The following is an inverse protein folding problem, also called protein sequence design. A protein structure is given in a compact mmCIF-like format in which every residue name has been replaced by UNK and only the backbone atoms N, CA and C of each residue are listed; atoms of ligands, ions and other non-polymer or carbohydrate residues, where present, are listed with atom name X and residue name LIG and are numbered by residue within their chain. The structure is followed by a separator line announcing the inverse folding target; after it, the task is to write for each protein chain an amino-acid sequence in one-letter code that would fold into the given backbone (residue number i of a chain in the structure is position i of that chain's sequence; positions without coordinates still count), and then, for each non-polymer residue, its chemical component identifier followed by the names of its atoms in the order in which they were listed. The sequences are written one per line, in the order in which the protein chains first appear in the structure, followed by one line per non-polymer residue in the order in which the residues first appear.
data_IF_985134072525
#
_entry.id   IF_985134072525
#
_cell.length_a   1.000
_cell.length_b   1.000
_cell.length_c   1.000
_cell.angle_alpha   90.00
_cell.angle_beta   90.00
_cell.angle_gamma   90.00
#
_symmetry.space_group_name_H-M   'P 1'
#
loop_
_entity.id
_entity.type
_entity.pdbx_description
1 polymer ?
#
# COMPACT_ATOMS: atom_id res chain seq x y z
N UNK A 1 -20.80 -26.86 -1.19
CA UNK A 1 -21.94 -26.70 -0.17
C UNK A 1 -22.32 -25.49 0.30
N UNK A 2 -21.06 -25.13 0.76
CA UNK A 2 -21.56 -23.46 1.72
C UNK A 2 -22.58 -22.22 0.68
N UNK A 3 -22.27 -22.20 -0.40
CA UNK A 3 -22.77 -21.83 -1.42
C UNK A 3 -24.10 -21.39 -1.64
N UNK A 4 -24.16 -22.79 -1.66
CA UNK A 4 -25.86 -23.37 -2.28
C UNK A 4 -26.66 -22.78 -0.79
N UNK A 5 -26.02 -23.35 0.35
CA UNK A 5 -27.27 -23.20 1.75
C UNK A 5 -27.30 -21.28 1.82
N UNK A 6 -26.54 -20.59 1.07
CA UNK A 6 -26.40 -19.04 0.41
C UNK A 6 -27.85 -18.47 0.13
N UNK A 7 -27.30 -19.22 -1.22
CA UNK A 7 -28.60 -19.35 -2.19
C UNK A 7 -29.71 -19.19 -1.46
N UNK A 8 -29.87 -20.52 -1.17
CA UNK A 8 -31.06 -21.26 -0.62
C UNK A 8 -32.03 -19.83 0.69
N UNK A 9 -30.62 -19.85 1.36
CA UNK A 9 -31.66 -18.53 2.15
C UNK A 9 -31.91 -17.07 1.73
N UNK A 10 -31.56 -16.73 0.52
CA UNK A 10 -31.69 -15.26 -0.63
C UNK A 10 -32.79 -15.92 -0.87
N UNK A 11 -33.52 -17.30 -1.50
CA UNK A 11 -34.43 -17.69 -1.90
C UNK A 11 -35.56 -17.44 -0.85
N UNK A 12 -35.41 -18.39 0.36
CA UNK A 12 -36.34 -18.31 0.93
C UNK A 12 -37.09 -16.87 1.96
N UNK A 13 -35.96 -16.11 2.14
CA UNK A 13 -36.48 -14.62 2.42
C UNK A 13 -37.43 -13.97 1.19
N UNK A 14 -36.90 -14.03 -0.26
CA UNK A 14 -37.73 -13.48 -1.12
C UNK A 14 -38.90 -13.86 -1.58
N UNK A 15 -39.08 -15.42 -1.19
CA UNK A 15 -40.41 -15.56 -1.29
C UNK A 15 -41.22 -15.23 0.04
N UNK A 16 -40.82 -15.60 1.16
CA UNK A 16 -41.13 -14.79 1.94
C UNK A 16 -41.66 -13.06 2.35
N UNK A 17 -41.19 -12.68 1.27
CA UNK A 17 -41.42 -11.31 1.15
C UNK A 17 -42.68 -11.11 0.03
N UNK A 18 -42.57 -11.93 -1.19
CA UNK A 18 -43.45 -12.13 -1.69
C UNK A 18 -45.08 -12.19 -1.28
N UNK A 19 -44.81 -13.40 -0.40
CA UNK A 19 -45.60 -13.90 0.44
C UNK A 19 -46.60 -12.68 1.05
N UNK A 20 -45.68 -11.65 1.51
CA UNK A 20 -45.99 -10.37 2.63
C UNK A 20 -46.81 -9.19 1.51
N UNK A 21 -46.32 -9.76 0.23
CA UNK A 21 -46.94 -8.50 -0.37
C UNK A 21 -45.71 -7.22 -0.28
N UNK A 22 -45.25 -8.06 -0.22
CA UNK A 22 -44.10 -6.64 -0.08
C UNK A 22 -43.03 -5.93 -1.59
N UNK A 23 -42.81 -5.20 -2.14
CA UNK A 23 -42.34 -4.61 -3.52
C UNK A 23 -40.85 -5.84 -3.25
N UNK A 24 -41.13 -6.76 -4.04
CA UNK A 24 -39.95 -7.05 -4.06
C UNK A 24 -38.76 -6.89 -5.35
N UNK A 25 -36.84 -6.06 -5.25
CA UNK A 25 -36.09 -5.99 -6.67
C UNK A 25 -36.44 -6.75 -7.58
N UNK A 26 -36.58 -6.60 -8.97
CA UNK A 26 -35.87 -7.44 -9.74
C UNK A 26 -34.63 -7.68 -10.43
N UNK A 27 -33.67 -7.43 -9.40
CA UNK A 27 -32.61 -8.05 -9.34
C UNK A 27 -32.06 -8.55 -8.00
N UNK A 28 -31.49 -9.42 -8.05
CA UNK A 28 -31.23 -10.45 -7.12
C UNK A 28 -29.44 -10.46 -6.82
N UNK A 29 -29.23 -9.43 -5.76
CA UNK A 29 -27.39 -9.74 -5.59
C UNK A 29 -27.29 -10.86 -4.47
N UNK A 30 -26.51 -11.64 -5.46
CA UNK A 30 -25.83 -12.88 -4.95
C UNK A 30 -25.01 -12.57 -3.85
N UNK A 31 -24.95 -13.98 -2.63
CA UNK A 31 -24.84 -13.64 -1.43
C UNK A 31 -22.93 -13.82 -1.71
N UNK A 32 -22.65 -13.86 -2.69
CA UNK A 32 -21.14 -14.06 -3.05
C UNK A 32 -20.42 -12.93 -3.65
N UNK A 33 -21.22 -12.05 -4.20
CA UNK A 33 -20.96 -10.58 -5.33
C UNK A 33 -19.87 -10.02 -5.15
N UNK A 34 -19.47 -9.79 -3.80
CA UNK A 34 -18.71 -8.86 -2.93
C UNK A 34 -17.34 -10.20 -2.94
N UNK A 35 -17.45 -11.53 -2.47
CA UNK A 35 -16.57 -12.32 -2.31
C UNK A 35 -15.55 -12.42 -3.72
N UNK A 36 -16.48 -12.40 -4.65
CA UNK A 36 -15.81 -12.80 -6.05
C UNK A 36 -15.37 -11.33 -6.60
N UNK A 37 -15.80 -10.34 -6.41
CA UNK A 37 -16.38 -9.04 -7.90
C UNK A 37 -15.67 -8.52 -7.27
N UNK A 38 -15.42 -8.14 -5.64
CA UNK A 38 -15.16 -7.49 -4.68
C UNK A 38 -13.42 -7.90 -4.29
N UNK A 39 -12.68 -7.25 -5.43
CA UNK A 39 -10.81 -7.96 -5.56
C UNK A 39 -10.02 -7.16 -4.69
N UNK A 40 -10.03 -5.68 -4.86
CA UNK A 40 -9.62 -4.79 -4.24
C UNK A 40 -8.35 -5.58 -3.35
N UNK A 41 -8.55 -5.80 -2.36
CA UNK A 41 -7.62 -6.47 -1.03
C UNK A 41 -6.66 -7.49 -1.48
N UNK A 42 -7.15 -8.16 -3.03
CA UNK A 42 -6.39 -9.22 -3.25
C UNK A 42 -5.31 -8.57 -4.32
N UNK A 43 -5.57 -7.76 -5.17
CA UNK A 43 -5.16 -7.09 -6.24
C UNK A 43 -4.15 -6.02 -5.88
N UNK A 44 -4.45 -5.38 -4.46
CA UNK A 44 -3.54 -4.29 -4.50
C UNK A 44 -2.38 -3.76 -3.22
N UNK A 45 -3.57 -5.02 -1.81
CA UNK A 45 -2.90 -5.29 -0.99
C UNK A 45 -2.16 -6.12 -0.70
N UNK A 46 -0.95 -7.02 -1.56
CA UNK A 46 0.15 -7.88 -2.05
C UNK A 46 0.70 -7.23 -0.99
N UNK A 47 1.64 -7.73 -0.22
CA UNK A 47 2.94 -7.16 0.43
C UNK A 47 4.04 -8.43 -0.13
N UNK A 48 5.23 -7.73 -0.50
CA UNK A 48 6.48 -8.81 -0.75
C UNK A 48 7.08 -8.78 0.58
N UNK A 49 7.63 -10.05 1.03
CA UNK A 49 9.23 -10.25 1.47
C UNK A 49 10.46 -10.75 0.98
N UNK A 50 11.14 -10.32 0.56
CA UNK A 50 12.84 -10.51 0.15
C UNK A 50 13.59 -9.97 0.58
N UNK A 51 14.86 -9.98 0.21
CA UNK A 51 15.87 -9.07 0.80
C UNK A 51 15.79 -7.66 0.09
N UNK A 52 15.15 -7.75 -0.69
CA UNK A 52 14.68 -6.60 -1.53
C UNK A 52 13.93 -5.29 -0.92
N UNK A 53 13.40 -6.03 0.29
CA UNK A 53 12.54 -5.43 1.20
C UNK A 53 13.10 -5.10 2.91
N UNK A 54 13.50 -4.15 2.80
CA UNK A 54 14.16 -4.08 4.43
C UNK A 54 13.45 -3.03 5.68
N UNK A 55 13.39 -4.14 6.18
CA UNK A 55 11.97 -3.65 7.48
C UNK A 55 13.18 -3.29 8.80
N UNK A 56 12.80 -2.79 9.78
CA UNK A 56 13.58 -2.09 11.01
C UNK A 56 13.25 -2.99 11.81
N UNK A 57 11.97 -3.73 11.78
CA UNK A 57 11.42 -4.69 13.13
C UNK A 57 10.85 -6.11 11.78
N UNK A 58 11.00 -7.22 12.34
CA UNK A 58 10.27 -8.50 11.77
C UNK A 58 8.71 -8.13 11.90
N UNK A 59 8.47 -8.22 10.74
CA UNK A 59 7.04 -7.47 10.79
C UNK A 59 6.06 -8.64 11.53
N UNK A 60 5.28 -8.92 12.12
CA UNK A 60 4.42 -9.87 12.74
C UNK A 60 3.92 -10.60 11.45
N UNK A 61 3.73 -11.91 12.06
CA UNK A 61 2.91 -13.01 10.54
C UNK A 61 1.79 -11.58 10.27
N UNK A 62 1.66 -11.35 8.83
CA UNK A 62 0.36 -10.87 8.44
C UNK A 62 -0.86 -11.36 8.62
N UNK A 63 -1.33 -10.57 9.15
CA UNK A 63 -2.97 -11.11 9.07
C UNK A 63 -3.51 -10.63 8.11
N UNK A 64 -3.59 -12.18 7.16
CA UNK A 64 -4.57 -11.73 5.89
C UNK A 64 -6.04 -10.40 6.06
N UNK A 65 -5.93 -9.63 5.83
CA UNK A 65 -7.27 -8.85 5.63
C UNK A 65 -8.22 -9.60 5.40
N UNK A 66 -8.93 -10.12 6.26
CA UNK A 66 -9.73 -11.02 6.07
C UNK A 66 -10.83 -9.92 5.63
N UNK A 67 -11.31 -9.79 3.87
CA UNK A 67 -11.86 -8.56 3.18
C UNK A 67 -11.60 -8.61 1.71
N UNK A 68 -12.07 -8.01 1.02
CA UNK A 68 -12.43 -7.49 -0.18
C UNK A 68 -11.89 -6.25 -0.71
N UNK A 69 -11.96 -5.54 0.09
CA UNK A 69 -11.23 -4.07 0.13
C UNK A 69 -9.93 -3.83 0.67
N UNK A 70 -9.19 -3.18 -0.64
CA UNK A 70 -7.91 -2.38 -0.03
C UNK A 70 -7.66 -1.64 1.23
N UNK A 71 -7.06 -1.90 2.06
CA UNK A 71 -6.18 -0.63 3.41
C UNK A 71 -5.03 -0.47 2.32
N UNK A 72 -4.70 1.10 2.72
CA UNK A 72 -3.24 1.40 2.04
C UNK A 72 -2.79 1.29 3.37
N UNK A 73 -1.41 0.62 3.25
CA UNK A 73 -0.45 0.61 4.26
C UNK A 73 0.64 0.78 3.73
N UNK A 74 1.29 1.99 4.54
CA UNK A 74 2.81 2.51 4.16
C UNK A 74 3.77 2.18 4.96
N UNK A 75 4.17 0.32 4.96
CA UNK A 75 4.76 -0.82 5.48
C UNK A 75 5.81 -1.53 4.81
N UNK A 76 7.00 -1.28 4.70
CA UNK A 76 8.23 -2.30 3.49
C UNK A 76 7.41 -3.12 3.10
N UNK A 77 7.28 -3.32 1.43
CA UNK A 77 6.90 -4.83 1.08
C UNK A 77 5.93 -4.56 0.58
N UNK A 78 4.98 -3.43 0.55
CA UNK A 78 3.31 -3.28 0.65
C UNK A 78 3.79 -2.12 -0.58
N UNK A 79 2.80 -1.96 -1.56
CA UNK A 79 1.92 -1.03 -2.34
C UNK A 79 2.19 0.77 -2.20
N UNK A 80 2.76 1.55 -2.61
CA UNK A 80 2.91 3.11 -1.95
C UNK A 80 1.33 3.19 -2.11
N UNK A 81 0.85 3.65 -0.81
CA UNK A 81 -0.72 4.51 -1.02
C UNK A 81 -0.51 5.47 -1.81
N UNK A 82 -1.78 5.13 -2.64
CA UNK A 82 -2.16 6.81 -3.33
C UNK A 82 -2.23 7.90 -2.54
N UNK A 83 -1.66 9.21 -2.46
CA UNK A 83 -2.02 10.30 -1.94
C UNK A 83 -1.70 11.35 -2.55
N UNK A 84 -2.35 12.41 -2.74
CA UNK A 84 -2.20 13.97 -3.52
C UNK A 84 -0.88 14.87 -3.42
N UNK A 85 0.28 14.98 -3.84
CA UNK A 85 1.06 15.31 -3.78
C UNK A 85 1.05 17.07 -3.55
N UNK A 86 1.47 18.01 -3.45
CA UNK A 86 1.38 19.52 -3.33
C UNK A 86 1.49 19.96 -4.59
N UNK A 87 1.76 19.85 -6.11
CA UNK A 87 1.52 19.71 -7.31
C UNK A 87 0.20 19.50 -7.66
N UNK A 88 -0.56 18.65 -7.15
CA UNK A 88 -1.51 18.10 -7.46
C UNK A 88 -1.56 16.52 -7.84
N UNK A 89 -0.36 16.34 -8.24
CA UNK A 89 0.10 14.55 -8.56
C UNK A 89 -0.07 13.60 -7.76
N UNK A 90 -0.49 12.39 -8.43
CA UNK A 90 -0.32 10.87 -7.49
C UNK A 90 0.83 11.07 -6.46
N UNK A 91 0.95 10.20 -5.97
CA UNK A 91 2.17 9.14 -5.07
C UNK A 91 2.53 8.35 -6.15
N UNK A 92 1.70 7.77 -6.80
CA UNK A 92 1.91 6.80 -7.68
C UNK A 92 2.37 7.22 -9.03
N UNK A 93 2.08 8.41 -9.55
CA UNK A 93 2.59 9.36 -10.77
C UNK A 93 4.16 9.93 -10.57
N UNK A 94 4.28 9.63 -9.11
CA UNK A 94 6.07 10.40 -8.96
C UNK A 94 6.93 8.85 -9.01
N UNK A 95 6.64 7.95 -9.09
CA UNK A 95 6.99 6.53 -9.33
C UNK A 95 7.30 6.18 -10.89
N UNK A 96 8.28 5.98 -11.09
CA UNK A 96 8.90 6.22 -12.45
C UNK A 96 10.02 4.98 -12.83
N UNK A 97 11.14 4.76 -13.64
CA UNK A 97 11.90 3.85 -14.26
C UNK A 97 12.79 3.68 -12.80
N UNK A 98 13.09 4.70 -11.82
CA UNK A 98 13.86 4.74 -10.85
C UNK A 98 13.21 4.52 -9.14
N UNK A 99 14.58 4.41 -8.59
CA UNK A 99 14.10 4.37 -7.09
C UNK A 99 13.41 5.76 -6.65
N UNK A 100 12.63 6.12 -5.98
CA UNK A 100 12.12 7.45 -5.38
C UNK A 100 11.68 7.44 -4.23
N UNK A 101 12.53 8.73 -3.53
CA UNK A 101 12.60 8.55 -2.11
C UNK A 101 11.57 9.85 -1.17
N UNK A 102 10.63 9.82 -0.81
CA UNK A 102 9.36 10.45 -0.87
C UNK A 102 9.89 10.88 0.86
N UNK A 103 10.15 12.24 1.28
CA UNK A 103 10.23 12.85 2.24
C UNK A 103 9.54 14.11 2.26
N UNK A 104 9.10 14.95 3.71
CA UNK A 104 8.75 16.09 4.07
C UNK A 104 9.88 17.11 3.65
N UNK A 105 11.49 16.42 3.96
CA UNK A 105 12.52 17.98 4.15
C UNK A 105 13.58 17.19 2.88
N UNK A 106 13.16 17.07 1.64
CA UNK A 106 14.19 16.86 0.72
C UNK A 106 15.72 17.46 0.61
N UNK A 107 15.50 18.65 1.38
CA UNK A 107 16.70 19.28 1.25
C UNK A 107 17.80 18.93 1.99
N UNK A 108 17.16 17.79 3.52
CA UNK A 108 17.97 17.08 4.63
C UNK A 108 18.68 15.73 3.54
N UNK A 109 17.46 15.37 2.70
CA UNK A 109 18.16 14.17 1.96
C UNK A 109 18.85 14.11 0.98
N UNK A 110 18.72 15.24 0.13
CA UNK A 110 19.93 15.44 -1.06
C UNK A 110 21.07 16.04 -0.96
N UNK A 111 21.76 16.55 0.39
CA UNK A 111 22.46 16.99 0.87
C UNK A 111 23.77 15.79 1.07
N UNK A 112 23.27 14.14 1.28
CA UNK A 112 24.29 13.64 1.52
C UNK A 112 24.01 12.30 0.64
N UNK A 113 23.48 12.48 -0.32
CA UNK A 113 23.35 11.14 -1.31
C UNK A 113 24.61 10.86 -2.16
N UNK A 114 25.66 9.77 -1.60
CA UNK A 114 26.46 9.49 -2.55
C UNK A 114 25.95 7.81 -2.71
N UNK A 115 25.12 8.21 -3.85
CA UNK A 115 24.34 6.80 -3.89
C UNK A 115 24.46 6.35 -5.24
N UNK A 116 25.06 4.95 -5.62
CA UNK A 116 25.61 4.62 -7.10
C UNK A 116 24.51 4.14 -8.45
N UNK A 117 22.97 4.24 -7.61
CA UNK A 117 21.79 4.30 -8.31
C UNK A 117 21.04 5.45 -8.78
N UNK A 118 20.59 5.42 -9.74
CA UNK A 118 19.68 7.16 -9.89
C UNK A 118 18.41 7.09 -8.74
N UNK A 119 18.28 8.18 -8.10
CA UNK A 119 17.90 7.97 -6.95
C UNK A 119 16.52 9.34 -7.08
N UNK A 120 15.73 9.34 -7.52
CA UNK A 120 14.88 10.66 -7.57
C UNK A 120 13.97 10.86 -5.63
N UNK A 121 14.38 12.26 -5.59
CA UNK A 121 13.95 12.82 -4.15
C UNK A 121 12.92 13.77 -4.57
N UNK A 122 11.70 13.12 -4.02
CA UNK A 122 10.10 13.41 -4.26
C UNK A 122 9.50 14.51 -2.59
N UNK A 123 9.12 15.57 -2.73
CA UNK A 123 8.68 16.24 -1.02
C UNK A 123 7.15 15.71 -1.06
N UNK A 124 6.85 15.14 0.24
CA UNK A 124 6.08 14.76 0.55
C UNK A 124 5.28 15.79 0.88
N UNK A 125 3.99 16.20 1.42
CA UNK A 125 3.32 16.96 2.12
C UNK A 125 2.97 16.61 3.58
N UNK A 126 3.89 17.38 4.48
CA UNK A 126 3.65 17.13 5.92
C UNK A 126 2.11 16.90 6.31
N UNK A 127 0.84 17.27 5.36
CA UNK A 127 -0.28 16.48 5.82
C UNK A 127 -0.15 14.60 5.57
N UNK A 128 0.78 14.45 5.09
CA UNK A 128 0.58 12.82 4.98
C UNK A 128 2.05 11.85 6.13
N UNK A 129 2.40 12.99 6.56
CA UNK A 129 3.34 12.33 7.60
C UNK A 129 2.89 11.61 8.68
N UNK A 130 1.68 11.55 9.51
CA UNK A 130 0.59 11.12 10.04
C UNK A 130 0.40 9.92 9.72
N UNK A 131 -0.26 9.59 8.54
CA UNK A 131 -0.36 8.54 8.34
C UNK A 131 -0.23 7.44 7.83
N UNK A 132 1.52 7.89 8.20
CA UNK A 132 2.91 7.34 7.77
C UNK A 132 3.44 7.12 9.18
N UNK A 133 3.18 7.43 10.30
CA UNK A 133 3.89 7.72 11.04
C UNK A 133 5.39 8.51 10.93
N UNK A 134 5.54 9.37 10.31
CA UNK A 134 6.88 9.97 10.03
C UNK A 134 6.79 11.54 10.84
N UNK A 135 8.43 11.36 11.54
CA UNK A 135 8.38 12.60 11.86
C UNK A 135 9.07 13.62 11.02
N UNK A 136 9.88 14.96 11.20
CA UNK A 136 9.66 15.99 10.16
C UNK A 136 10.65 15.48 8.74
N UNK A 137 11.45 14.50 9.77
CA UNK A 137 12.45 14.51 8.63
C UNK A 137 12.55 13.03 8.11
N UNK A 138 11.71 12.33 7.94
CA UNK A 138 11.04 10.76 8.24
C UNK A 138 10.86 11.06 6.37
N UNK A 139 11.61 9.45 6.50
CA UNK A 139 11.43 9.18 4.12
C UNK A 139 10.66 8.18 4.33
N UNK A 140 10.09 7.52 3.15
CA UNK A 140 9.98 6.20 2.19
C UNK A 140 10.94 5.71 1.08
N UNK A 141 11.39 5.03 1.11
CA UNK A 141 12.15 4.62 -0.13
C UNK A 141 11.57 3.76 -1.23
N UNK A 142 10.64 3.97 -2.32
CA UNK A 142 10.03 3.36 -3.01
C UNK A 142 10.84 2.97 -4.30
N UNK A 143 10.72 1.35 -4.93
CA UNK A 143 11.09 1.15 -5.77
C UNK A 143 10.70 1.31 -7.47
N UNK A 144 11.05 0.97 -8.25
CA UNK A 144 10.41 1.27 -9.94
C UNK A 144 8.95 0.75 -9.64
N UNK A 145 8.67 -0.48 -9.23
CA UNK A 145 7.59 -1.31 -9.41
C UNK A 145 6.68 -0.02 -8.63
N UNK A 146 6.43 0.05 -7.70
CA UNK A 146 5.54 1.01 -6.87
C UNK A 146 5.71 0.65 -5.58
N UNK A 147 6.44 -0.40 -4.84
CA UNK A 147 6.35 -0.56 -3.74
C UNK A 147 7.43 -0.31 -2.70
N UNK A 148 6.98 -0.13 -1.61
CA UNK A 148 7.76 0.30 -0.32
C UNK A 148 8.61 -0.49 -0.30
N UNK A 149 10.21 -0.17 -0.26
CA UNK A 149 11.43 -0.98 -0.36
C UNK A 149 11.95 -0.50 1.39
N UNK A 150 11.69 0.23 1.62
CA UNK A 150 12.18 0.80 3.69
C UNK A 150 11.52 2.14 4.02
N UNK A 151 10.82 1.78 5.21
CA UNK A 151 10.29 3.07 6.09
C UNK A 151 11.65 3.68 7.01
N UNK A 152 11.46 5.10 7.23
CA UNK A 152 12.42 5.58 8.49
C UNK A 152 11.63 6.40 8.66
N UNK A 153 11.48 6.82 10.31
CA UNK A 153 10.86 7.35 10.89
C UNK A 153 11.31 8.67 11.10
N UNK A 154 12.72 8.43 11.15
CA UNK A 154 13.75 9.98 11.47
C UNK A 154 14.29 10.48 10.16
N UNK A 155 14.86 11.74 10.60
CA UNK A 155 15.97 12.15 10.41
C UNK A 155 16.88 11.42 8.89
N UNK A 156 17.35 12.33 8.33
CA UNK A 156 18.31 11.38 7.01
C UNK A 156 19.61 10.89 7.89
N UNK A 157 19.84 10.13 8.15
CA UNK A 157 20.82 9.09 8.13
C UNK A 157 22.08 9.74 7.50
N UNK A 158 23.07 8.71 8.02
CA UNK A 158 24.77 9.23 7.42
C UNK A 158 24.35 8.77 5.92
N UNK A 159 24.92 9.70 5.07
CA UNK A 159 24.94 9.38 3.00
C UNK A 159 25.02 7.60 3.28
N UNK A 160 25.93 7.35 4.31
CA UNK A 160 26.19 5.75 4.06
C UNK A 160 25.11 4.95 4.12
N UNK A 161 24.20 5.16 5.32
CA UNK A 161 22.73 4.57 5.64
C UNK A 161 21.85 4.29 4.31
N UNK A 162 21.74 5.55 3.60
CA UNK A 162 20.55 5.40 2.43
C UNK A 162 21.97 4.55 1.44
N UNK A 163 22.93 4.78 1.42
CA UNK A 163 23.69 4.13 0.34
C UNK A 163 23.50 2.76 0.45
N UNK A 164 23.81 1.92 1.45
CA UNK A 164 23.86 1.19 2.09
C UNK A 164 22.14 0.33 2.00
N UNK A 165 21.32 1.18 2.42
CA UNK A 165 19.97 0.41 1.92
C UNK A 165 19.66 0.21 0.45
N UNK A 166 20.31 0.85 -0.26
CA UNK A 166 19.83 0.88 -1.88
C UNK A 166 20.78 -0.19 -2.28
N UNK A 167 22.20 -0.58 -1.51
CA UNK A 167 22.74 -1.23 -2.19
C UNK A 167 22.20 -2.98 -1.68
N UNK A 168 21.72 -3.19 -0.84
CA UNK A 168 20.92 -3.99 0.29
C UNK A 168 19.61 -4.52 -0.72
N UNK A 169 19.35 -3.58 -1.06
CA UNK A 169 17.95 -3.55 -1.88
C UNK A 169 18.05 -4.54 -3.39
N UNK A 170 19.45 -3.33 -3.96
CA UNK A 170 19.61 -3.88 -5.35
C UNK A 170 20.64 -5.15 -5.14
N UNK A 171 20.98 -5.89 -4.52
CA UNK A 171 21.81 -7.07 -4.14
C UNK A 171 23.16 -6.59 -4.91
N UNK A 172 23.69 -5.01 -4.97
CA UNK A 172 24.52 -4.64 -4.90
C UNK A 172 26.21 -4.60 -4.15
N UNK A 173 27.03 -5.21 -4.06
CA UNK A 173 28.37 -4.55 -3.39
C UNK A 173 28.86 -3.07 -2.78
#
# INVERSE_FOLDING_TARGET
MANAQLLHGVQSRRLARLQAGEAVPDQVELPWTDRYFAQLGLVLGVAYRSTAVLTTTPAPPQRTVEGTDYVPTPEPGHRLPHRRLGDGRSTLDAVGAWFTLFTPDPAAWARDTAVSVPLRIEPLPAAHTEPYAFGPHGALLVRPDGHIATRRPDGPPTATALAEALSAVTSRP
#
